data_IF_338626983250
#
_entry.id   IF_338626983250
#
_cell.length_a   1.000
_cell.length_b   1.000
_cell.length_c   1.000
_cell.angle_alpha   90.00
_cell.angle_beta   90.00
_cell.angle_gamma   90.00
#
_symmetry.space_group_name_H-M   'P 1'
#
loop_
_entity.id
_entity.type
_entity.pdbx_description
1 polymer ?
#
# COMPACT_ATOMS: atom_id res chain seq x y z
N UNK A 1 -16.57 -32.52 17.44
CA UNK A 1 -16.36 -32.66 15.89
C UNK A 1 -17.17 -30.81 15.69
N UNK A 2 -15.95 -29.81 15.60
CA UNK A 2 -16.65 -28.76 15.22
C UNK A 2 -15.87 -27.50 14.61
N UNK A 3 -14.23 -27.81 15.26
CA UNK A 3 -13.59 -26.19 14.49
C UNK A 3 -13.79 -26.22 12.86
N UNK A 4 -14.19 -27.14 12.17
CA UNK A 4 -13.23 -27.04 10.70
C UNK A 4 -14.34 -26.42 9.98
N UNK A 5 -15.36 -25.47 10.56
CA UNK A 5 -16.22 -24.88 9.50
C UNK A 5 -15.69 -22.99 9.69
N UNK A 6 -15.73 -23.03 11.44
CA UNK A 6 -15.35 -21.20 11.07
C UNK A 6 -13.78 -20.83 10.74
N UNK A 7 -12.91 -21.89 10.70
CA UNK A 7 -11.36 -21.73 9.91
C UNK A 7 -11.33 -21.08 8.47
N UNK A 8 -12.60 -22.22 7.70
CA UNK A 8 -12.82 -22.06 6.03
C UNK A 8 -13.54 -20.52 5.80
N UNK A 9 -14.39 -20.18 7.12
CA UNK A 9 -14.97 -18.80 6.69
C UNK A 9 -14.52 -17.46 6.82
N UNK A 10 -13.40 -17.72 7.86
CA UNK A 10 -12.51 -16.82 8.19
C UNK A 10 -11.41 -16.68 6.76
N UNK A 11 -10.58 -17.87 6.59
CA UNK A 11 -10.02 -18.19 5.63
C UNK A 11 -10.26 -17.04 4.03
N UNK A 12 -11.91 -17.19 4.00
CA UNK A 12 -13.09 -16.53 2.93
C UNK A 12 -12.43 -15.21 2.99
N UNK A 13 -12.68 -14.79 3.84
CA UNK A 13 -12.83 -13.03 4.45
C UNK A 13 -11.60 -12.68 4.69
N UNK A 14 -10.48 -13.33 5.17
CA UNK A 14 -8.94 -12.87 5.06
C UNK A 14 -8.39 -12.40 3.84
N UNK A 15 -8.71 -13.55 2.61
CA UNK A 15 -8.53 -13.67 1.35
C UNK A 15 -8.78 -12.27 0.13
N UNK A 16 -10.36 -12.02 0.62
CA UNK A 16 -11.34 -11.12 -0.15
C UNK A 16 -10.37 -9.83 0.49
N UNK A 17 -10.45 -9.49 1.75
CA UNK A 17 -9.94 -8.30 2.66
C UNK A 17 -8.36 -7.75 1.52
N UNK A 18 -7.46 -9.04 1.68
CA UNK A 18 -5.99 -8.87 0.68
C UNK A 18 -6.22 -8.65 -0.39
N UNK A 19 -7.53 -9.03 -1.29
CA UNK A 19 -7.52 -8.87 -2.79
C UNK A 19 -7.78 -7.44 -2.73
N UNK A 20 -8.70 -7.02 -2.15
CA UNK A 20 -9.36 -5.28 -1.77
C UNK A 20 -7.96 -4.52 -1.70
N UNK A 21 -7.54 -4.93 -0.93
CA UNK A 21 -6.45 -4.03 -0.37
C UNK A 21 -5.59 -4.29 -1.25
N UNK A 22 -4.61 -5.24 -2.26
CA UNK A 22 -3.69 -5.09 -3.86
C UNK A 22 -4.68 -4.33 -4.34
N UNK A 23 -6.05 -4.28 -4.64
CA UNK A 23 -6.40 -3.92 -6.06
C UNK A 23 -6.30 -2.15 -5.33
N UNK A 24 -6.27 -1.75 -4.10
CA UNK A 24 -6.41 0.21 -3.90
C UNK A 24 -4.69 0.31 -3.96
N UNK A 25 -3.84 -0.95 -4.07
CA UNK A 25 -2.19 -0.58 -4.51
C UNK A 25 -2.45 -0.51 -5.53
N UNK A 26 -3.02 -1.27 -6.47
CA UNK A 26 -2.72 -0.70 -8.12
C UNK A 26 -3.38 0.28 -8.43
N UNK A 27 -4.76 0.73 -7.73
CA UNK A 27 -5.15 1.93 -7.95
C UNK A 27 -4.82 3.18 -7.63
N UNK A 28 -4.10 3.27 -6.60
CA UNK A 28 -3.28 4.23 -5.75
C UNK A 28 -1.78 4.92 -6.95
N UNK A 29 -1.00 3.54 -7.17
CA UNK A 29 -0.18 3.92 -8.06
C UNK A 29 -0.33 4.51 -9.21
N UNK A 30 -1.31 4.05 -10.14
CA UNK A 30 -1.60 4.39 -11.34
C UNK A 30 -2.23 5.77 -11.14
N UNK A 31 -3.02 6.00 -10.50
CA UNK A 31 -3.60 7.51 -10.33
C UNK A 31 -3.16 8.54 -9.96
N UNK A 32 -2.31 8.56 -8.72
CA UNK A 32 -1.72 9.06 -7.38
C UNK A 32 0.14 8.86 -7.45
N UNK A 33 0.11 8.03 -7.34
CA UNK A 33 1.90 7.72 -6.81
C UNK A 33 2.79 7.64 -8.33
N UNK A 34 2.42 7.10 -8.96
CA UNK A 34 3.19 7.10 -10.34
C UNK A 34 2.59 8.09 -11.58
N UNK A 35 1.77 8.77 -11.31
CA UNK A 35 0.90 9.80 -12.18
C UNK A 35 1.62 11.20 -12.15
N UNK A 36 2.39 11.33 -12.95
CA UNK A 36 2.83 12.62 -12.78
C UNK A 36 2.46 13.95 -13.06
N UNK A 37 1.39 13.74 -13.97
CA UNK A 37 0.37 14.97 -14.29
C UNK A 37 -0.78 15.18 -12.73
N UNK A 38 -0.51 14.32 -12.12
CA UNK A 38 -1.67 14.64 -10.52
C UNK A 38 -0.86 15.65 -9.97
N UNK A 39 -2.04 16.66 -9.79
CA UNK A 39 -1.67 18.17 -8.99
C UNK A 39 -1.07 18.12 -7.72
N UNK A 40 -0.99 16.86 -7.41
CA UNK A 40 -0.60 16.49 -5.56
C UNK A 40 0.45 15.60 -5.77
N UNK A 41 -0.11 14.56 -6.43
CA UNK A 41 0.36 13.29 -6.77
C UNK A 41 2.21 13.26 -7.88
N UNK A 42 2.29 14.31 -8.35
CA UNK A 42 3.25 14.30 -9.58
C UNK A 42 4.97 14.24 -8.87
N UNK A 43 5.04 14.85 -7.97
CA UNK A 43 5.62 14.89 -6.43
C UNK A 43 6.38 14.16 -6.34
N UNK A 44 5.31 12.73 -6.56
CA UNK A 44 6.00 11.56 -5.57
C UNK A 44 5.99 10.44 -6.75
N UNK A 45 5.58 10.83 -7.86
CA UNK A 45 5.72 10.16 -9.29
C UNK A 45 7.17 10.54 -9.75
N UNK A 46 7.43 11.61 -9.61
CA UNK A 46 9.12 12.58 -9.93
C UNK A 46 10.34 11.62 -8.75
N UNK A 47 9.63 11.77 -7.51
CA UNK A 47 10.20 10.61 -6.55
C UNK A 47 10.55 9.64 -6.84
N UNK A 48 9.90 8.43 -7.14
CA UNK A 48 9.95 7.17 -7.57
C UNK A 48 10.57 6.66 -8.97
N UNK A 49 10.55 7.68 -9.80
CA UNK A 49 11.25 7.52 -10.87
C UNK A 49 12.79 8.36 -10.18
N UNK A 50 12.88 8.85 -10.05
CA UNK A 50 14.25 9.39 -9.79
C UNK A 50 14.99 8.42 -8.62
N UNK A 51 14.08 8.19 -7.70
CA UNK A 51 15.26 7.27 -6.34
C UNK A 51 15.44 5.55 -6.51
N UNK A 52 14.23 5.53 -7.20
CA UNK A 52 13.83 3.71 -7.16
C UNK A 52 13.56 3.37 -8.92
N UNK A 53 13.08 4.00 -10.17
CA UNK A 53 13.04 4.08 -11.19
C UNK A 53 11.91 3.74 -12.03
N UNK A 54 10.96 3.75 -10.86
CA UNK A 54 9.69 3.59 -11.30
C UNK A 54 8.81 4.04 -11.77
N UNK A 55 7.56 4.09 -12.89
CA UNK A 55 6.88 4.84 -13.64
C UNK A 55 5.64 4.11 -13.66
N UNK A 56 4.61 4.19 -14.18
CA UNK A 56 3.48 3.97 -14.65
C UNK A 56 4.03 2.35 -15.71
N UNK A 57 4.96 2.57 -16.44
CA UNK A 57 5.47 1.77 -17.27
C UNK A 57 6.02 0.45 -16.88
N UNK A 58 6.34 0.61 -15.32
CA UNK A 58 6.73 -0.80 -14.95
C UNK A 58 5.95 -1.13 -13.50
N UNK A 59 4.81 -0.46 -13.20
CA UNK A 59 4.22 -0.05 -12.01
C UNK A 59 3.96 -1.75 -11.23
N UNK A 60 3.64 -2.78 -11.83
CA UNK A 60 3.18 -3.93 -11.35
C UNK A 60 4.65 -4.34 -10.34
N UNK A 61 5.76 -4.06 -10.93
CA UNK A 61 6.81 -4.67 -10.17
C UNK A 61 6.91 -3.86 -8.85
N UNK A 62 6.66 -2.83 -9.04
CA UNK A 62 6.16 -1.92 -7.53
C UNK A 62 5.25 -2.74 -6.54
N UNK A 63 3.88 -3.01 -7.33
CA UNK A 63 3.24 -3.31 -6.73
C UNK A 63 3.09 -4.63 -6.09
N UNK A 64 4.06 -5.50 -6.41
CA UNK A 64 4.51 -6.65 -5.68
C UNK A 64 5.11 -6.50 -4.28
N UNK A 65 5.99 -5.55 -4.23
CA UNK A 65 6.40 -4.87 -3.09
C UNK A 65 5.70 -4.78 -2.21
N UNK A 66 4.31 -3.45 -2.18
CA UNK A 66 3.74 -3.18 -1.40
C UNK A 66 2.98 -4.09 -1.11
N UNK A 67 2.71 -4.50 0.10
CA UNK A 67 2.44 -5.76 0.78
C UNK A 67 1.93 -5.11 2.45
N UNK A 68 0.74 -4.71 2.71
CA UNK A 68 0.33 -4.77 4.14
C UNK A 68 0.45 -5.81 5.16
N UNK A 69 1.25 -5.66 6.10
CA UNK A 69 1.47 -6.35 7.22
C UNK A 69 1.08 -5.94 8.03
N UNK A 70 -0.31 -6.07 9.10
CA UNK A 70 -0.59 -5.85 9.94
C UNK A 70 0.53 -6.09 11.52
N UNK A 71 1.51 -6.69 11.04
CA UNK A 71 2.41 -7.26 12.30
C UNK A 71 3.35 -5.50 12.49
N UNK A 72 3.76 -5.48 11.42
CA UNK A 72 4.78 -4.00 10.91
C UNK A 72 3.99 -2.79 10.93
N UNK A 73 3.03 -2.65 10.99
CA UNK A 73 2.33 -1.17 10.86
C UNK A 73 2.05 -0.99 12.01
N UNK A 74 2.24 0.81 12.47
CA UNK A 74 1.94 1.54 13.65
C UNK A 74 0.76 2.23 12.96
N UNK A 75 0.09 2.13 14.33
CA UNK A 75 -1.33 3.21 14.05
C UNK A 75 -0.68 4.54 14.61
N UNK A 76 -1.26 5.48 13.60
CA UNK A 76 -0.68 6.91 13.75
C UNK A 76 -1.99 7.65 14.02
N UNK A 77 -3.44 7.32 14.08
CA UNK A 77 -4.93 8.27 14.52
C UNK A 77 -6.01 7.20 14.25
N UNK A 78 -6.96 7.67 14.54
CA UNK A 78 -8.04 7.21 14.81
C UNK A 78 -9.03 8.27 13.87
N UNK A 79 -10.13 8.01 13.16
CA UNK A 79 -10.89 9.31 12.81
C UNK A 79 -12.28 8.56 12.71
N UNK A 80 -13.60 9.12 12.19
CA UNK A 80 -14.93 8.69 11.54
C UNK A 80 -14.57 7.81 10.79
N UNK A 81 -13.42 8.05 9.71
CA UNK A 81 -13.49 7.24 7.92
C UNK A 81 -12.88 5.74 8.36
N UNK A 82 -11.76 5.65 9.74
CA UNK A 82 -11.01 4.48 10.39
C UNK A 82 -9.82 5.12 10.72
N UNK A 83 -9.47 3.56 10.57
CA UNK A 83 -7.40 4.02 11.12
C UNK A 83 -6.78 3.98 10.25
N UNK A 84 -5.52 5.26 10.87
CA UNK A 84 -4.92 5.55 10.36
C UNK A 84 -3.49 4.66 10.56
N UNK A 85 -2.58 4.43 9.48
CA UNK A 85 -1.52 2.92 9.74
C UNK A 85 -0.11 3.68 8.85
N UNK A 86 0.71 3.28 9.26
CA UNK A 86 2.19 3.77 8.38
C UNK A 86 3.03 2.45 8.20
N UNK A 87 3.43 2.25 7.85
CA UNK A 87 3.88 0.72 7.40
C UNK A 87 5.31 1.28 6.38
N UNK A 88 6.66 0.96 7.19
CA UNK A 88 7.61 1.00 5.89
C UNK A 88 7.95 -0.63 6.02
N UNK A 89 8.42 -0.18 4.08
CA UNK A 89 8.97 -1.49 3.80
C UNK A 89 10.21 -0.73 2.39
N UNK A 90 11.16 -1.58 2.70
CA UNK A 90 12.30 -2.13 1.98
C UNK A 90 11.76 -1.92 0.64
N UNK A 91 12.31 -1.46 -0.53
CA UNK A 91 11.83 -1.21 -2.33
C UNK A 91 13.13 -1.56 -2.59
N UNK A 92 13.02 -2.80 -3.09
CA UNK A 92 14.16 -2.68 -4.66
C UNK A 92 13.95 -2.12 -5.59
N UNK A 93 14.17 -0.54 -5.74
CA UNK A 93 14.04 -0.03 -7.10
C UNK A 93 14.62 -0.93 -8.54
N UNK A 94 13.54 -0.51 -9.63
CA UNK A 94 14.31 -1.18 -11.17
C UNK A 94 15.72 -0.87 -11.73
N UNK A 95 16.17 0.61 -10.78
CA UNK A 95 17.69 0.95 -10.91
C UNK A 95 18.59 0.23 -9.78
N UNK A 96 18.35 -1.02 -9.12
CA UNK A 96 19.14 -1.78 -8.31
C UNK A 96 19.24 -1.51 -6.95
N UNK A 97 18.55 -0.06 -6.69
CA UNK A 97 18.72 0.77 -5.09
C UNK A 97 18.02 0.07 -4.28
N UNK A 98 18.25 0.04 -3.13
CA UNK A 98 17.03 -0.72 -2.14
C UNK A 98 16.74 0.57 -1.19
N UNK A 99 15.51 1.27 -0.85
CA UNK A 99 15.17 2.02 -0.27
C UNK A 99 14.51 1.86 1.16
N UNK A 100 14.14 2.17 2.36
CA UNK A 100 12.80 1.79 2.61
C UNK A 100 11.91 3.21 2.46
N UNK A 101 10.72 3.02 2.09
CA UNK A 101 9.51 3.74 1.97
C UNK A 101 8.58 3.36 2.98
N UNK A 102 7.97 4.57 3.70
CA UNK A 102 7.00 4.59 4.44
C UNK A 102 5.51 4.79 4.01
N UNK A 103 5.07 4.17 3.83
CA UNK A 103 3.31 3.95 3.36
C UNK A 103 2.39 4.21 4.43
N UNK A 104 1.99 5.21 4.08
CA UNK A 104 0.30 5.42 5.05
C UNK A 104 -0.96 4.38 4.37
N UNK A 105 -1.47 4.18 5.24
CA UNK A 105 -3.01 3.36 5.02
C UNK A 105 -4.17 3.36 6.21
N UNK A 106 -5.20 2.98 5.68
CA UNK A 106 -6.30 3.42 6.47
C UNK A 106 -7.20 1.57 6.44
N UNK A 107 -7.30 1.61 7.13
CA UNK A 107 -8.48 0.87 7.70
C UNK A 107 -9.81 1.32 7.62
N UNK A 108 -10.27 0.93 7.02
CA UNK A 108 -11.99 1.38 7.01
C UNK A 108 -12.80 1.43 7.85
N UNK A 109 -13.17 2.10 8.46
CA UNK A 109 -14.88 1.71 9.50
C UNK A 109 -15.91 0.96 8.77
N UNK A 110 -15.98 0.88 7.74
CA UNK A 110 -16.95 0.13 7.12
C UNK A 110 -17.02 -1.04 6.47
N UNK A 111 -16.04 -1.42 6.06
CA UNK A 111 -15.53 -2.34 5.38
C UNK A 111 -14.32 -3.30 6.04
N UNK A 112 -13.73 -2.56 7.10
CA UNK A 112 -12.63 -3.36 7.31
C UNK A 112 -11.50 -3.70 6.52
N UNK A 113 -11.34 -3.08 5.19
CA UNK A 113 -10.66 -3.67 4.58
C UNK A 113 -9.40 -2.18 4.57
N UNK A 114 -7.98 -2.61 4.45
CA UNK A 114 -7.03 -1.84 4.96
C UNK A 114 -5.88 -1.34 3.42
N UNK A 115 -6.52 -0.06 2.92
CA UNK A 115 -6.54 0.74 1.70
C UNK A 115 -5.16 1.49 1.40
N UNK A 116 -5.05 1.45 0.56
CA UNK A 116 -3.43 2.69 0.74
C UNK A 116 -3.75 3.88 0.50
N UNK A 117 -3.22 4.77 1.21
CA UNK A 117 -3.69 6.21 1.35
C UNK A 117 -2.68 6.75 0.38
N UNK A 118 -1.30 6.91 0.79
CA UNK A 118 -0.04 7.54 0.21
C UNK A 118 1.39 6.98 0.25
N UNK A 119 2.40 7.29 -0.05
CA UNK A 119 3.85 7.37 0.32
C UNK A 119 4.08 8.57 1.18
N UNK A 120 5.03 8.35 1.84
CA UNK A 120 5.95 9.26 2.57
C UNK A 120 7.21 9.22 1.93
N UNK A 121 7.60 9.78 1.20
CA UNK A 121 9.01 9.46 0.63
C UNK A 121 10.28 10.13 1.30
N UNK A 122 11.07 9.22 1.76
CA UNK A 122 12.27 9.56 2.65
C UNK A 122 13.23 10.52 1.89
N UNK A 123 14.04 10.83 2.53
CA UNK A 123 14.80 11.86 1.67
C UNK A 123 15.65 11.15 1.19
N UNK A 124 16.01 11.56 -0.56
CA UNK A 124 16.64 10.56 -1.33
C UNK A 124 18.21 10.34 -1.33
#
# INVERSE_FOLDING_TARGET
MGVSNQLNKIKGGSDALQTLSRQSVDDKLTRYLLNADHPVGGSKAKWFKEALGYTQSNMDDLAKQIVFDPTKAVQTGVTEYGTKLNQSISITGANGKVIDVTFAWMKSAEDDVVRLVTSIPTKK
#
